data_IF_569828585901
#
_entry.id   IF_569828585901
#
_cell.length_a   1.000
_cell.length_b   1.000
_cell.length_c   1.000
_cell.angle_alpha   90.00
_cell.angle_beta   90.00
_cell.angle_gamma   90.00
#
_symmetry.space_group_name_H-M   'P 1'
#
loop_
_entity.id
_entity.type
_entity.pdbx_description
1 polymer ?
#
# COMPACT_ATOMS: atom_id res chain seq x y z
N UNK A 1 -0.18 -22.21 -18.05
CA UNK A 1 -1.06 -21.12 -18.70
C UNK A 1 -1.43 -20.02 -17.98
N UNK A 2 -1.84 -20.51 -16.67
CA UNK A 2 -2.77 -19.33 -16.01
C UNK A 2 -1.40 -18.68 -15.23
N UNK A 3 -0.38 -19.56 -14.62
CA UNK A 3 0.66 -18.55 -14.00
C UNK A 3 1.43 -17.57 -14.83
N UNK A 4 1.54 -17.96 -16.41
CA UNK A 4 2.05 -17.22 -17.45
C UNK A 4 1.71 -15.69 -17.63
N UNK A 5 0.07 -15.77 -17.55
CA UNK A 5 -1.05 -14.37 -17.15
C UNK A 5 -0.67 -13.70 -16.27
N UNK A 6 -0.39 -14.09 -14.91
CA UNK A 6 -0.37 -13.66 -13.78
C UNK A 6 0.97 -13.24 -12.83
N UNK A 7 1.48 -13.73 -13.34
CA UNK A 7 2.86 -13.19 -13.00
C UNK A 7 3.28 -12.04 -13.33
N UNK A 8 3.58 -11.24 -14.75
CA UNK A 8 4.04 -10.20 -15.22
C UNK A 8 3.02 -8.91 -13.97
N UNK A 9 1.79 -9.37 -13.99
CA UNK A 9 1.08 -8.91 -13.24
C UNK A 9 1.22 -8.40 -11.96
N UNK A 10 1.40 -9.54 -11.24
CA UNK A 10 1.87 -9.34 -10.13
C UNK A 10 3.36 -8.33 -9.75
N UNK A 11 4.59 -9.08 -10.48
CA UNK A 11 5.40 -8.20 -11.12
C UNK A 11 5.55 -6.86 -11.08
N UNK A 12 4.50 -6.78 -11.71
CA UNK A 12 4.02 -4.69 -12.04
C UNK A 12 3.42 -4.32 -10.53
N UNK A 13 2.66 -4.61 -9.93
CA UNK A 13 1.89 -4.60 -9.18
C UNK A 13 2.91 -3.93 -7.99
N UNK A 14 4.04 -5.07 -7.55
CA UNK A 14 5.13 -5.41 -6.96
C UNK A 14 6.02 -3.87 -7.05
N UNK A 15 6.50 -4.37 -8.32
CA UNK A 15 7.52 -2.95 -8.84
C UNK A 15 6.74 -1.47 -8.76
N UNK A 16 5.48 -1.37 -8.34
CA UNK A 16 4.76 -0.16 -8.43
C UNK A 16 4.46 0.10 -6.80
N UNK A 17 4.17 -0.92 -5.98
CA UNK A 17 4.68 -0.54 -4.75
C UNK A 17 6.22 -0.13 -4.09
N UNK A 18 6.91 -0.75 -4.52
CA UNK A 18 8.18 -0.49 -4.73
C UNK A 18 8.79 0.72 -4.64
N UNK A 19 8.54 1.37 -5.94
CA UNK A 19 8.86 2.36 -6.83
C UNK A 19 7.63 3.66 -6.22
N UNK A 20 6.94 3.58 -5.11
CA UNK A 20 6.08 4.61 -4.36
C UNK A 20 7.13 4.68 -3.41
N UNK A 21 7.30 3.58 -2.69
CA UNK A 21 7.71 3.61 -1.12
C UNK A 21 9.26 4.36 -1.17
N UNK A 22 10.11 4.01 -2.21
CA UNK A 22 11.19 4.74 -2.90
C UNK A 22 11.19 6.09 -3.16
N UNK A 23 9.92 6.75 -3.94
CA UNK A 23 9.74 7.87 -3.91
C UNK A 23 9.72 8.52 -2.83
N UNK A 24 8.68 8.30 -2.14
CA UNK A 24 8.00 8.98 -0.62
C UNK A 24 9.61 8.81 -0.08
N UNK A 25 10.35 7.89 0.19
CA UNK A 25 11.35 8.04 1.22
C UNK A 25 12.10 8.84 0.66
N UNK A 26 12.42 9.49 -0.94
CA UNK A 26 13.34 10.61 -1.61
C UNK A 26 12.78 11.95 -1.19
N UNK A 27 11.57 11.69 -1.29
CA UNK A 27 10.92 13.08 -1.16
C UNK A 27 10.97 14.17 0.29
N UNK A 28 10.72 13.27 1.29
CA UNK A 28 10.85 12.68 2.42
C UNK A 28 12.29 13.74 3.18
N UNK A 29 13.92 12.76 2.54
CA UNK A 29 15.08 13.34 2.72
C UNK A 29 15.26 14.71 2.10
N UNK A 30 14.89 14.82 0.91
CA UNK A 30 14.95 16.17 -0.12
C UNK A 30 14.48 17.14 0.55
N UNK A 31 12.80 17.03 1.19
CA UNK A 31 12.11 18.70 1.44
C UNK A 31 11.59 17.94 2.63
N UNK A 32 12.21 18.09 3.79
CA UNK A 32 11.44 17.74 5.08
C UNK A 32 10.38 18.67 5.38
N UNK A 33 10.46 19.63 4.86
CA UNK A 33 9.24 20.70 5.40
C UNK A 33 7.84 20.86 4.90
N UNK A 34 7.85 19.89 3.85
CA UNK A 34 6.55 19.83 2.34
C UNK A 34 5.75 18.78 3.04
N UNK A 35 5.40 18.55 4.19
CA UNK A 35 4.65 17.67 4.50
C UNK A 35 3.01 17.68 4.09
N UNK A 36 2.57 18.62 3.50
CA UNK A 36 1.12 19.03 3.17
C UNK A 36 0.80 18.25 1.26
N UNK A 37 1.53 18.13 1.07
CA UNK A 37 1.46 17.58 -0.24
C UNK A 37 1.57 15.91 -0.68
N UNK A 38 1.40 15.20 0.40
CA UNK A 38 1.62 13.83 -0.14
C UNK A 38 0.63 13.29 -0.11
N UNK A 39 -0.53 14.07 -0.04
CA UNK A 39 -1.88 13.25 -0.11
C UNK A 39 -2.50 13.25 -1.53
N UNK A 40 -1.80 13.69 -2.16
CA UNK A 40 -2.13 14.22 -3.36
C UNK A 40 -1.17 12.65 -4.19
N UNK A 41 -0.16 12.76 -3.92
CA UNK A 41 0.97 11.90 -4.73
C UNK A 41 0.42 10.24 -4.32
N UNK A 42 0.03 9.94 -3.04
CA UNK A 42 -0.60 8.70 -2.36
C UNK A 42 -1.78 8.63 -2.92
N UNK A 43 -2.93 9.58 -2.96
CA UNK A 43 -3.97 9.14 -3.93
C UNK A 43 -3.67 9.13 -5.62
N UNK A 44 -3.27 9.52 -5.97
CA UNK A 44 -2.18 9.19 -7.35
C UNK A 44 -1.62 7.85 -7.73
N UNK A 45 -0.69 7.63 -6.53
CA UNK A 45 -0.13 6.13 -6.34
C UNK A 45 -1.44 4.80 -6.31
N UNK A 46 -2.43 5.16 -4.98
CA UNK A 46 -3.78 4.42 -5.03
C UNK A 46 -4.32 4.26 -6.32
N UNK A 47 -4.87 5.10 -6.92
CA UNK A 47 -5.60 5.11 -8.32
C UNK A 47 -5.22 4.41 -9.04
N UNK A 48 -3.70 4.40 -9.41
CA UNK A 48 -2.72 3.68 -10.37
C UNK A 48 -3.29 1.77 -10.31
N UNK A 49 -2.67 1.46 -8.72
CA UNK A 49 -2.87 0.46 -8.19
C UNK A 49 -4.48 -0.06 -8.29
N UNK A 50 -5.75 0.97 -8.12
CA UNK A 50 -6.92 0.60 -8.16
C UNK A 50 -7.20 0.40 -9.81
N UNK A 51 -6.66 1.00 -10.62
CA UNK A 51 -6.52 0.71 -12.12
C UNK A 51 -6.01 -0.95 -12.14
N UNK A 52 -5.02 -0.70 -11.87
CA UNK A 52 -4.49 -2.43 -12.05
C UNK A 52 -4.72 -3.38 -11.28
N UNK A 53 -5.61 -3.06 -10.33
CA UNK A 53 -6.65 -4.66 -10.08
C UNK A 53 -8.00 -4.65 -10.58
N UNK A 54 -8.64 -3.50 -10.95
CA UNK A 54 -9.55 -3.59 -11.90
C UNK A 54 -9.56 -3.67 -12.94
N UNK A 55 -8.50 -3.14 -13.82
CA UNK A 55 -8.32 -4.41 -15.43
C UNK A 55 -7.85 -5.56 -15.14
N UNK A 56 -7.76 -6.43 -14.19
CA UNK A 56 -7.16 -7.99 -13.65
C UNK A 56 -8.26 -8.32 -12.97
N UNK A 57 -9.39 -8.03 -12.72
CA UNK A 57 -10.06 -7.80 -11.88
C UNK A 57 -11.01 -9.45 -11.28
N UNK A 58 -11.44 -10.44 -12.26
CA UNK A 58 -11.33 -11.57 -12.05
C UNK A 58 -10.23 -12.42 -12.02
N UNK A 59 -8.95 -12.37 -12.17
CA UNK A 59 -7.54 -12.56 -11.84
C UNK A 59 -7.42 -12.31 -10.51
N UNK A 60 -6.80 -11.35 -9.84
CA UNK A 60 -7.14 -11.12 -8.13
C UNK A 60 -8.22 -11.48 -7.72
N UNK A 61 -9.25 -11.38 -7.98
CA UNK A 61 -10.40 -12.12 -7.15
C UNK A 61 -9.88 -13.30 -6.92
N UNK A 62 -9.91 -14.38 -7.70
CA UNK A 62 -9.34 -15.35 -7.96
C UNK A 62 -8.08 -16.00 -6.97
N UNK A 63 -7.17 -14.91 -7.45
CA UNK A 63 -6.22 -15.01 -6.03
C UNK A 63 -6.69 -14.82 -4.58
N UNK A 64 -7.34 -14.11 -4.55
CA UNK A 64 -7.89 -13.72 -3.11
C UNK A 64 -9.04 -15.04 -2.86
N UNK A 65 -9.61 -15.16 -3.07
CA UNK A 65 -10.33 -16.25 -3.34
C UNK A 65 -10.27 -17.68 -3.17
N UNK A 66 -9.49 -18.53 -3.89
CA UNK A 66 -8.85 -19.52 -4.33
C UNK A 66 -7.81 -20.12 -4.53
N UNK A 67 -6.59 -19.34 -4.20
CA UNK A 67 -4.87 -19.92 -4.44
C UNK A 67 -4.82 -20.62 -3.16
N UNK A 68 -5.36 -20.86 -2.34
CA UNK A 68 -4.94 -22.10 -1.58
C UNK A 68 -4.00 -23.32 -2.19
N UNK A 69 -3.38 -23.65 -1.64
CA UNK A 69 -2.58 -24.92 -2.53
C UNK A 69 -2.00 -24.40 -3.91
N UNK A 70 -2.15 -23.71 -4.59
CA UNK A 70 -1.42 -22.67 -5.52
C UNK A 70 -0.43 -22.01 -5.37
N UNK A 71 1.04 -22.04 -6.36
CA UNK A 71 2.17 -21.39 -5.86
C UNK A 71 1.87 -19.87 -5.29
N UNK A 72 0.58 -19.06 -5.55
CA UNK A 72 -0.11 -17.86 -5.32
C UNK A 72 -0.75 -17.92 -3.89
N UNK A 73 -0.43 -18.93 -3.07
CA UNK A 73 -0.96 -19.15 -1.58
C UNK A 73 -1.01 -17.97 -0.99
N UNK A 74 0.26 -17.24 -1.21
CA UNK A 74 1.24 -16.78 -0.06
C UNK A 74 1.33 -15.45 -0.97
N UNK A 75 0.95 -14.75 -1.90
CA UNK A 75 1.22 -13.45 -2.75
C UNK A 75 0.87 -12.27 -1.99
N UNK A 76 -0.20 -12.48 -1.26
CA UNK A 76 -0.77 -11.31 -0.32
C UNK A 76 0.49 -11.04 0.90
N UNK A 77 1.17 -12.34 1.21
CA UNK A 77 2.43 -12.10 2.38
C UNK A 77 3.26 -11.85 1.83
N UNK A 78 3.50 -11.79 0.51
CA UNK A 78 4.77 -11.23 -0.11
C UNK A 78 4.42 -9.60 -0.19
N UNK A 79 3.27 -9.12 -0.54
CA UNK A 79 2.91 -7.97 -0.45
C UNK A 79 3.29 -6.88 0.60
N UNK A 80 2.31 -7.52 1.51
CA UNK A 80 2.16 -6.93 3.16
C UNK A 80 4.35 -6.99 3.42
N UNK A 81 4.92 -8.30 3.28
CA UNK A 81 6.62 -7.76 2.86
C UNK A 81 7.23 -6.65 2.58
N UNK A 82 6.94 -6.52 1.69
CA UNK A 82 7.05 -5.06 0.41
C UNK A 82 6.77 -4.16 1.29
N UNK A 83 5.14 -3.98 1.98
CA UNK A 83 4.83 -2.79 2.55
C UNK A 83 5.51 -2.22 3.99
N UNK A 84 5.64 -3.78 4.41
CA UNK A 84 6.67 -3.27 6.26
C UNK A 84 7.98 -3.18 6.09
N UNK A 85 8.99 -3.58 4.65
CA UNK A 85 9.96 -3.73 4.72
C UNK A 85 10.08 -1.62 4.01
N UNK A 86 9.38 -0.91 3.40
CA UNK A 86 8.71 0.54 3.02
C UNK A 86 8.66 0.97 4.16
N UNK A 87 7.83 0.86 5.10
CA UNK A 87 7.60 1.20 6.38
C UNK A 87 8.56 1.48 7.24
N UNK A 88 9.10 0.27 7.41
CA UNK A 88 10.44 0.45 8.92
C UNK A 88 11.19 1.62 8.04
N UNK A 89 11.78 1.98 6.83
CA UNK A 89 12.70 2.90 6.85
C UNK A 89 12.35 4.23 6.46
N UNK A 90 10.67 4.32 6.30
CA UNK A 90 10.18 5.66 5.90
C UNK A 90 10.10 6.18 6.97
N UNK A 91 9.06 5.19 8.03
CA UNK A 91 8.91 5.57 9.51
C UNK A 91 10.39 5.66 10.56
N UNK A 92 11.74 5.26 10.24
CA UNK A 92 12.79 5.64 10.73
C UNK A 92 12.85 7.13 10.04
N UNK A 93 12.94 7.10 9.24
CA UNK A 93 13.25 8.10 8.51
C UNK A 93 12.54 9.99 9.03
N UNK A 94 11.17 9.42 8.87
CA UNK A 94 10.14 10.25 9.47
C UNK A 94 10.57 10.64 10.90
N UNK A 95 10.76 9.66 11.94
CA UNK A 95 10.88 9.72 12.78
C UNK A 95 11.83 10.61 13.73
N UNK A 96 13.55 10.69 12.73
CA UNK A 96 14.09 11.55 12.85
C UNK A 96 14.00 12.89 12.00
N UNK A 97 13.37 13.18 11.35
CA UNK A 97 13.14 14.25 10.40
C UNK A 97 11.96 14.94 11.80
N UNK A 98 10.92 14.55 12.50
CA UNK A 98 10.28 14.91 13.49
C UNK A 98 10.71 14.84 14.87
N UNK A 99 12.04 14.57 14.91
CA UNK A 99 12.47 14.40 16.12
C UNK A 99 11.98 13.85 17.67
N UNK A 100 11.67 12.78 16.92
CA UNK A 100 10.21 11.58 17.77
C UNK A 100 10.40 10.48 18.04
N UNK A 101 10.22 9.52 18.46
CA UNK A 101 10.21 7.95 18.19
C UNK A 101 9.54 7.90 17.37
N UNK A 102 10.46 6.34 16.30
CA UNK A 102 9.43 5.56 15.97
C UNK A 102 8.53 4.89 16.05
N UNK A 103 7.05 4.43 15.55
CA UNK A 103 6.53 3.58 15.78
C UNK A 103 7.66 2.09 15.76
N UNK A 104 7.04 1.14 16.72
CA UNK A 104 7.56 -0.40 16.72
C UNK A 104 7.35 -1.27 15.73
N UNK A 105 8.79 -1.92 15.56
CA UNK A 105 8.21 -3.05 14.31
C UNK A 105 6.85 -3.89 14.47
N UNK A 106 6.17 -3.99 15.32
CA UNK A 106 4.83 -4.85 15.49
C UNK A 106 3.74 -3.61 14.94
N UNK A 107 3.53 -2.66 15.75
CA UNK A 107 2.51 -1.34 14.58
C UNK A 107 3.17 -1.63 13.22
N UNK A 108 4.31 -1.35 12.56
CA UNK A 108 4.67 -0.94 11.61
C UNK A 108 4.01 -2.45 10.19
N UNK A 109 4.47 -3.88 11.23
CA UNK A 109 3.70 -4.68 10.49
C UNK A 109 2.26 -4.61 10.31
N UNK A 110 1.54 -4.64 11.49
CA UNK A 110 -0.02 -4.70 11.60
C UNK A 110 -0.06 -3.26 10.63
N UNK A 111 0.14 -2.08 10.62
CA UNK A 111 0.12 -0.68 9.75
C UNK A 111 0.09 -1.82 7.63
N UNK A 112 1.14 -2.15 7.38
CA UNK A 112 1.26 -2.74 6.39
C UNK A 112 -0.08 -3.83 5.79
N UNK A 113 -0.27 -4.69 6.78
CA UNK A 113 -1.45 -5.83 6.52
C UNK A 113 -2.77 -4.41 6.35
N UNK A 114 -2.50 -3.86 7.51
CA UNK A 114 -3.97 -2.63 7.18
C UNK A 114 -4.04 -2.14 5.63
N UNK A 115 -2.79 -1.87 5.53
CA UNK A 115 -2.81 -0.81 4.12
C UNK A 115 -3.03 -2.58 2.72
N UNK A 116 -2.84 -3.13 2.43
CA UNK A 116 -3.19 -4.50 1.91
C UNK A 116 -4.12 -5.01 1.75
N UNK A 117 -4.78 -4.83 3.01
CA UNK A 117 -6.50 -5.23 3.44
C UNK A 117 -7.32 -4.62 3.24
N UNK A 118 -6.94 -3.07 2.74
CA UNK A 118 -8.06 -2.10 2.49
C UNK A 118 -8.00 -2.84 0.56
N UNK A 119 -7.18 -2.83 0.09
CA UNK A 119 -6.88 -3.10 -1.77
C UNK A 119 -7.49 -4.19 -1.60
N UNK A 120 -7.40 -5.31 -0.69
CA UNK A 120 -8.15 -6.44 -0.67
C UNK A 120 -9.60 -6.45 -0.84
N UNK A 121 -9.78 -5.99 0.55
CA UNK A 121 -11.17 -5.87 0.90
C UNK A 121 -11.83 -5.39 -0.53
N UNK A 122 -11.83 -3.84 -0.95
CA UNK A 122 -12.16 -2.45 -1.79
C UNK A 122 -12.41 -3.96 -2.84
N UNK A 123 -11.39 -5.28 -3.45
CA UNK A 123 -11.51 -5.49 -4.67
C UNK A 123 -12.97 -6.82 -4.33
N UNK A 124 -12.50 -7.13 -2.96
CA UNK A 124 -14.22 -8.58 -2.99
C UNK A 124 -15.38 -7.33 -2.86
N UNK A 125 -15.85 -6.75 -2.55
CA UNK A 125 -16.73 -5.74 -1.74
C UNK A 125 -17.30 -4.77 -3.02
N UNK A 126 -16.88 -4.18 -4.28
CA UNK A 126 -16.76 -2.91 -4.95
C UNK A 126 -16.41 -3.79 -6.32
N UNK A 127 -17.53 -4.05 -7.58
CA UNK A 127 -17.08 -4.22 -9.17
C UNK A 127 -17.20 -2.94 -9.39
N UNK A 128 -17.47 -2.05 -9.36
CA UNK A 128 -17.83 -0.46 -9.75
C UNK A 128 -16.16 0.31 -9.39
N UNK A 129 -15.36 -0.01 -10.07
CA UNK A 129 -13.72 1.08 -10.22
C UNK A 129 -14.40 2.59 -10.14
N UNK A 130 -14.93 2.82 -10.65
CA UNK A 130 -15.23 4.53 -10.59
C UNK A 130 -16.33 4.34 -8.85
N UNK A 131 -16.68 3.60 -8.13
CA UNK A 131 -16.68 3.54 -6.87
C UNK A 131 -16.02 3.38 -5.75
N UNK A 132 -14.81 2.58 -6.47
CA UNK A 132 -13.62 2.02 -5.38
C UNK A 132 -12.97 3.07 -5.41
N UNK A 133 -12.97 4.04 -6.46
CA UNK A 133 -11.98 5.04 -6.37
C UNK A 133 -12.55 5.87 -5.02
N UNK A 134 -13.27 6.42 -5.45
CA UNK A 134 -14.49 7.26 -4.71
C UNK A 134 -13.82 6.92 -2.61
N UNK A 135 -14.12 5.69 -2.64
CA UNK A 135 -13.56 4.72 -1.67
C UNK A 135 -12.38 4.99 -0.94
N UNK A 136 -11.80 4.47 -1.73
CA UNK A 136 -10.09 4.56 -1.81
C UNK A 136 -9.67 6.12 -1.00
N UNK A 137 -10.47 6.81 -1.45
CA UNK A 137 -10.14 8.42 -1.11
C UNK A 137 -10.25 8.26 0.17
N UNK A 138 -11.77 8.16 1.11
CA UNK A 138 -11.58 8.02 2.13
C UNK A 138 -10.85 7.01 2.88
N UNK A 139 -10.65 5.87 2.55
CA UNK A 139 -9.40 4.93 3.33
C UNK A 139 -8.35 5.92 3.45
N UNK A 140 -8.00 6.04 2.16
CA UNK A 140 -6.62 6.88 2.60
C UNK A 140 -6.13 7.94 3.48
N UNK A 141 -7.55 8.91 3.40
CA UNK A 141 -7.82 10.22 4.13
C UNK A 141 -7.64 9.41 5.46
N UNK A 142 -8.42 8.04 6.21
CA UNK A 142 -8.37 7.54 7.66
C UNK A 142 -6.78 7.06 7.17
N UNK A 143 -5.91 6.63 6.90
CA UNK A 143 -5.15 5.89 6.80
C UNK A 143 -3.78 7.22 6.87
N UNK A 144 -3.72 7.45 5.94
CA UNK A 144 -3.04 9.09 6.31
C UNK A 144 -3.00 10.08 7.68
N UNK A 145 -4.09 9.80 8.04
CA UNK A 145 -4.80 10.50 9.34
C UNK A 145 -3.82 9.95 10.44
N UNK A 146 -4.11 8.16 10.74
CA UNK A 146 -3.74 7.54 11.40
C UNK A 146 -2.08 7.21 11.54
N UNK A 147 -1.10 7.16 10.44
CA UNK A 147 0.24 7.42 10.21
C UNK A 147 0.44 8.72 10.87
N UNK A 148 0.20 9.30 10.24
CA UNK A 148 0.61 10.97 11.04
C UNK A 148 0.52 11.20 12.30
N UNK A 149 -0.94 10.59 13.66
CA UNK A 149 -1.20 10.36 14.63
C UNK A 149 0.06 9.80 15.73
N UNK A 150 0.53 8.68 15.03
CA UNK A 150 1.73 7.72 15.04
C UNK A 150 2.68 8.34 15.98
N UNK A 151 3.26 9.46 15.15
CA UNK A 151 4.47 10.22 15.00
C UNK A 151 4.01 11.55 15.87
N UNK A 152 2.98 12.24 16.42
CA UNK A 152 3.22 13.05 17.32
C UNK A 152 3.66 13.24 18.94
N UNK A 153 4.07 14.28 19.72
CA UNK A 153 4.74 13.73 20.51
C UNK A 153 4.02 13.63 21.90
N UNK A 154 3.52 12.55 22.29
CA UNK A 154 3.07 12.51 23.84
C UNK A 154 3.23 13.72 24.73
#
# INVERSE_FOLDING_TARGET
>A
MFAAIVEPVLEKLKHMLQQHMRQELMELQQLPDAKEDNMQDDMFASAQIIHLLYANYDMFTLILTKSQGSRFENCIDEFVAIMENGYQVFAAEQAKVLGVESPDEYTLHWVAHVQINAFSHLLLHEKDEQKALKHMEQVMNYLLGGWNAMFQKQ
#
